data_IF_269726069454
#
_entry.id   IF_269726069454
#
_cell.length_a   1.000
_cell.length_b   1.000
_cell.length_c   1.000
_cell.angle_alpha   90.00
_cell.angle_beta   90.00
_cell.angle_gamma   90.00
#
_symmetry.space_group_name_H-M   'P 1'
#
loop_
_entity.id
_entity.type
_entity.pdbx_description
1 polymer ?
#
# COMPACT_ATOMS: atom_id res chain seq x y z
N UNK A 1 6.48 -9.03 17.42
CA UNK A 1 5.87 -7.98 16.82
C UNK A 1 4.53 -7.43 18.41
N UNK A 2 4.58 -5.99 18.69
CA UNK A 2 3.83 -5.58 19.57
C UNK A 2 2.59 -5.01 19.18
N UNK A 3 2.00 -5.61 20.50
CA UNK A 3 -0.03 -5.66 19.93
C UNK A 3 -0.30 -4.34 18.90
N UNK A 4 0.59 -3.17 19.28
CA UNK A 4 -0.09 -2.09 18.77
C UNK A 4 0.34 -2.38 16.99
N UNK A 5 1.15 -2.70 16.56
CA UNK A 5 1.25 -2.72 14.89
C UNK A 5 0.29 -3.64 14.47
N UNK A 6 -0.37 -5.14 15.18
CA UNK A 6 -1.47 -5.53 14.68
C UNK A 6 -2.75 -4.63 14.71
N UNK A 7 -3.13 -4.08 15.95
CA UNK A 7 -4.21 -3.51 16.64
C UNK A 7 -4.40 -1.84 15.29
N UNK A 8 -3.58 -1.87 15.16
CA UNK A 8 -3.14 -0.44 14.42
C UNK A 8 -3.05 -0.45 13.42
N UNK A 9 -3.23 -1.65 12.22
CA UNK A 9 -3.16 -1.93 10.94
C UNK A 9 -4.71 -1.23 10.36
N UNK A 10 -5.65 -1.81 10.84
CA UNK A 10 -6.87 -1.08 10.50
C UNK A 10 -7.13 -0.24 11.05
N UNK A 11 -6.55 0.31 12.00
CA UNK A 11 -6.52 2.10 12.32
C UNK A 11 -5.24 2.79 12.17
N UNK A 12 -4.95 3.27 10.84
CA UNK A 12 -4.09 4.20 11.16
C UNK A 12 -3.85 5.52 11.19
N UNK A 13 -2.86 6.08 11.31
CA UNK A 13 -3.27 7.63 11.52
C UNK A 13 -3.00 8.19 9.92
N UNK A 14 -3.41 9.16 9.41
CA UNK A 14 -3.28 9.63 8.10
C UNK A 14 -3.34 11.01 7.82
N UNK A 15 -2.20 11.51 7.20
CA UNK A 15 -2.35 12.99 6.56
C UNK A 15 -2.61 13.35 4.91
N UNK A 16 -3.68 13.97 4.97
CA UNK A 16 -4.16 14.68 3.71
C UNK A 16 -2.56 14.93 2.78
N UNK A 17 -2.55 14.62 1.48
CA UNK A 17 -1.33 15.24 0.69
C UNK A 17 -1.63 15.92 -0.34
N UNK A 18 -2.74 15.51 -0.85
CA UNK A 18 -3.08 16.21 -1.90
C UNK A 18 -5.00 15.96 -2.42
N UNK A 19 -5.01 16.09 -4.00
CA UNK A 19 -6.12 15.44 -3.73
C UNK A 19 -6.08 14.63 -5.48
N UNK A 20 -6.87 13.34 -5.39
CA UNK A 20 -6.64 12.66 -6.86
C UNK A 20 -8.29 12.59 -7.87
N UNK A 21 -8.40 13.21 -8.67
CA UNK A 21 -9.37 12.92 -9.29
C UNK A 21 -10.93 13.56 -8.08
N UNK A 22 -10.69 14.81 -7.57
CA UNK A 22 -11.39 15.43 -6.81
C UNK A 22 -11.40 14.86 -5.34
N UNK A 23 -11.21 13.37 -5.33
CA UNK A 23 -11.02 12.97 -4.18
C UNK A 23 -9.64 13.00 -3.03
N UNK A 24 -9.76 13.39 -1.89
CA UNK A 24 -8.33 13.25 -1.10
C UNK A 24 -7.46 11.98 -1.04
N UNK A 25 -6.37 12.69 -1.28
CA UNK A 25 -5.53 11.50 -1.21
C UNK A 25 -4.60 11.95 0.08
N UNK A 26 -4.34 10.38 0.68
CA UNK A 26 -3.74 10.33 2.29
C UNK A 26 -2.70 9.45 2.08
N UNK A 27 -1.86 9.95 2.76
CA UNK A 27 -0.04 9.14 3.36
C UNK A 27 -0.68 8.70 4.68
N UNK A 28 -0.77 7.42 4.70
CA UNK A 28 -0.85 6.52 6.16
C UNK A 28 0.80 6.74 7.21
N UNK A 29 0.37 6.69 7.81
CA UNK A 29 1.44 6.59 9.05
C UNK A 29 0.90 5.82 10.37
N UNK A 30 2.08 4.68 10.15
CA UNK A 30 1.47 3.14 10.84
C UNK A 30 1.84 3.51 12.75
N UNK A 31 1.25 4.02 13.89
CA UNK A 31 2.25 3.61 15.41
C UNK A 31 2.90 2.32 15.13
N UNK A 32 4.36 2.54 15.92
CA UNK A 32 5.03 1.51 15.87
C UNK A 32 5.17 1.14 17.44
N UNK A 33 5.22 2.30 18.17
CA UNK A 33 4.96 1.81 19.95
C UNK A 33 4.22 2.91 20.37
N UNK A 34 3.84 2.88 21.83
CA UNK A 34 3.48 3.47 22.77
C UNK A 34 4.57 4.02 23.35
N UNK A 35 5.05 5.60 23.81
CA UNK A 35 6.11 5.95 24.01
C UNK A 35 6.03 5.90 26.47
N UNK A 36 7.04 6.25 26.58
CA UNK A 36 7.12 5.92 28.11
C UNK A 36 5.60 7.06 28.77
N UNK A 37 5.92 8.12 27.79
CA UNK A 37 4.68 9.86 28.10
C UNK A 37 3.71 9.55 27.59
N UNK A 38 2.96 8.11 27.69
CA UNK A 38 1.74 8.03 26.82
C UNK A 38 1.26 8.59 25.35
N UNK A 39 2.78 9.15 24.42
CA UNK A 39 2.67 9.12 23.03
C UNK A 39 2.84 7.94 22.78
N UNK A 40 2.63 7.99 20.83
CA UNK A 40 2.58 7.41 19.63
C UNK A 40 4.05 7.52 18.98
N UNK A 41 4.74 6.57 19.11
CA UNK A 41 6.00 6.32 18.15
C UNK A 41 5.10 6.01 16.77
N UNK A 42 5.61 6.88 15.48
CA UNK A 42 5.08 6.18 13.85
C UNK A 42 6.38 5.85 13.16
N UNK A 43 5.87 4.88 12.39
CA UNK A 43 7.79 4.91 11.48
C UNK A 43 7.48 5.87 10.54
N UNK A 44 6.99 7.00 10.24
CA UNK A 44 6.77 7.90 9.54
C UNK A 44 7.38 9.71 10.06
N UNK A 45 7.85 10.24 9.67
CA UNK A 45 7.82 11.44 9.87
C UNK A 45 6.52 12.20 10.35
N UNK A 46 6.43 13.25 11.36
CA UNK A 46 5.39 14.15 11.60
C UNK A 46 5.68 15.24 12.10
N UNK A 47 5.28 16.63 11.62
CA UNK A 47 6.17 17.91 12.07
C UNK A 47 4.88 18.21 12.57
N UNK A 48 5.28 18.90 14.32
CA UNK A 48 4.71 20.07 15.13
C UNK A 48 3.66 20.72 14.04
N UNK A 49 2.31 20.61 14.87
CA UNK A 49 1.25 21.29 14.33
C UNK A 49 0.48 20.41 12.95
N UNK A 50 1.12 19.49 12.78
CA UNK A 50 0.60 18.89 11.61
C UNK A 50 -0.88 17.96 12.21
N UNK A 51 -1.84 18.30 11.36
CA UNK A 51 -3.25 17.57 11.48
C UNK A 51 -3.26 16.07 10.68
N UNK A 52 -3.38 15.41 11.65
CA UNK A 52 -3.43 13.72 11.39
C UNK A 52 -5.16 13.94 11.43
N UNK A 53 -5.78 12.55 10.74
CA UNK A 53 -6.74 12.14 11.06
C UNK A 53 -6.16 10.46 11.02
N UNK A 54 -7.60 9.65 12.05
CA UNK A 54 -7.78 8.59 12.48
C UNK A 54 -8.06 7.66 11.08
N UNK A 55 -7.73 6.86 10.92
CA UNK A 55 -8.58 6.11 9.52
C UNK A 55 -9.16 4.90 10.28
N UNK A 56 -9.90 4.40 9.17
CA UNK A 56 -10.84 3.03 9.65
C UNK A 56 -10.46 1.79 8.38
N UNK A 57 -10.33 0.77 8.44
CA UNK A 57 -10.75 -0.46 7.22
C UNK A 57 -10.98 -1.32 8.50
N UNK A 58 -11.79 -2.07 7.16
CA UNK A 58 -11.87 -3.32 8.08
C UNK A 58 -10.93 -4.59 7.27
N UNK A 59 -10.68 -5.72 7.59
CA UNK A 59 -9.62 -6.76 6.80
C UNK A 59 -10.45 -6.74 5.46
N UNK A 60 -11.72 -7.13 5.03
CA UNK A 60 -12.55 -7.15 3.78
C UNK A 60 -12.10 -5.61 2.99
N UNK A 61 -11.96 -4.70 3.31
CA UNK A 61 -11.84 -3.30 3.01
C UNK A 61 -9.70 -3.15 2.32
N UNK A 62 -9.13 -3.94 3.29
CA UNK A 62 -7.73 -4.19 3.38
C UNK A 62 -7.20 -5.01 2.35
N UNK A 63 -8.60 -6.30 2.13
CA UNK A 63 -8.20 -7.18 0.91
C UNK A 63 -8.42 -6.73 -0.35
N UNK A 64 -9.31 -6.03 -0.68
CA UNK A 64 -10.18 -5.66 -1.91
C UNK A 64 -9.29 -4.56 -2.12
N UNK A 65 -8.36 -3.49 -1.60
CA UNK A 65 -7.40 -2.33 -1.33
C UNK A 65 -6.08 -3.18 -2.15
N UNK A 66 -6.21 -4.50 -1.68
CA UNK A 66 -4.87 -5.45 -2.54
C UNK A 66 -5.19 -5.73 -3.58
N UNK A 67 -6.20 -6.53 -4.04
CA UNK A 67 -6.43 -6.79 -5.11
C UNK A 67 -6.64 -5.73 -5.94
N UNK A 68 -7.03 -4.17 -5.79
CA UNK A 68 -6.88 -3.15 -6.69
C UNK A 68 -5.32 -3.10 -7.06
N UNK A 69 -4.32 -3.28 -6.40
CA UNK A 69 -3.11 -2.86 -6.49
C UNK A 69 -2.47 -3.21 -7.63
N UNK A 70 -2.97 -4.35 -8.62
CA UNK A 70 -2.66 -5.14 -9.70
C UNK A 70 -3.44 -5.53 -10.51
N UNK A 71 -3.34 -3.83 -11.78
CA UNK A 71 -4.12 -3.67 -12.68
C UNK A 71 -3.49 -3.92 -14.03
N UNK A 72 -3.54 -4.36 -15.08
CA UNK A 72 -3.37 -4.54 -16.33
C UNK A 72 -4.16 -3.58 -16.71
N UNK A 73 -3.71 -2.69 -17.18
CA UNK A 73 -4.78 -1.62 -18.19
C UNK A 73 -4.71 -1.51 -19.15
N UNK A 74 -5.81 -1.55 -19.77
CA UNK A 74 -6.42 -2.41 -21.60
C UNK A 74 -5.45 -0.77 -22.51
N UNK A 75 -4.99 0.00 -21.83
CA UNK A 75 -4.19 1.14 -22.84
C UNK A 75 -2.54 0.73 -22.89
N UNK A 76 -2.32 -0.39 -22.20
CA UNK A 76 -0.86 -1.06 -22.20
C UNK A 76 -0.43 -1.28 -23.80
N UNK A 77 -1.89 -1.99 -24.14
CA UNK A 77 -1.91 -2.55 -24.93
C UNK A 77 -2.10 -1.50 -26.78
N UNK A 78 -2.59 -0.30 -26.31
CA UNK A 78 -2.69 0.67 -27.39
C UNK A 78 -1.54 1.67 -27.06
N UNK A 79 -0.21 1.57 -26.24
CA UNK A 79 0.52 2.45 -26.53
C UNK A 79 1.73 1.90 -27.29
N UNK A 80 0.79 0.73 -28.66
CA UNK A 80 2.38 0.50 -29.08
C UNK A 80 2.56 -1.16 -29.73
N UNK A 81 1.74 -1.77 -29.35
CA UNK A 81 2.02 -3.34 -29.23
C UNK A 81 3.04 -4.18 -27.97
N UNK A 82 3.12 -2.87 -26.75
CA UNK A 82 3.99 -4.21 -25.28
C UNK A 82 3.07 -4.87 -25.20
N UNK A 83 4.13 -5.55 -24.83
CA UNK A 83 3.76 -6.95 -24.02
C UNK A 83 4.06 -6.72 -22.48
N UNK A 84 2.86 -7.10 -21.57
CA UNK A 84 3.77 -7.38 -19.87
C UNK A 84 4.73 -8.89 -19.96
N UNK A 85 5.70 -8.35 -19.53
CA UNK A 85 6.56 -9.91 -19.43
C UNK A 85 6.94 -10.02 -17.66
N UNK A 86 6.40 -9.00 -17.10
CA UNK A 86 6.75 -9.14 -15.34
C UNK A 86 6.06 -8.08 -14.39
N UNK A 87 5.83 -8.58 -13.63
CA UNK A 87 5.30 -7.47 -12.06
C UNK A 87 6.49 -7.99 -10.63
N UNK A 88 6.36 -6.72 -10.88
CA UNK A 88 6.83 -6.63 -8.91
C UNK A 88 5.67 -5.71 -8.15
N UNK A 89 5.27 -6.73 -6.99
CA UNK A 89 4.47 -6.27 -6.17
C UNK A 89 4.61 -6.11 -4.72
N UNK A 90 4.94 -4.58 -4.68
CA UNK A 90 5.59 -4.58 -3.16
C UNK A 90 4.47 -4.45 -2.15
N UNK A 91 4.34 -4.76 -1.31
CA UNK A 91 3.51 -5.17 -0.48
C UNK A 91 3.96 -4.99 1.45
N UNK A 92 2.67 -4.11 1.63
CA UNK A 92 3.23 -4.18 3.02
C UNK A 92 3.47 -4.67 3.58
N UNK A 93 4.22 -5.57 4.49
CA UNK A 93 4.28 -6.37 5.83
C UNK A 93 3.29 -6.24 6.98
N UNK A 94 3.17 -4.99 7.44
CA UNK A 94 2.35 -4.48 8.07
C UNK A 94 0.67 -5.08 7.52
N UNK A 95 0.11 -4.79 6.20
CA UNK A 95 -1.21 -5.18 5.79
C UNK A 95 -1.07 -6.70 5.56
N UNK A 96 -0.02 -7.40 5.45
CA UNK A 96 0.36 -8.75 5.33
C UNK A 96 -0.11 -9.41 6.54
N UNK A 97 0.31 -9.05 7.89
CA UNK A 97 -0.05 -9.91 9.13
C UNK A 97 -1.43 -9.27 9.74
N UNK A 98 -1.77 -8.28 9.11
CA UNK A 98 -3.27 -7.81 8.93
C UNK A 98 -4.51 -8.95 8.22
N UNK A 99 -4.11 -9.40 7.09
CA UNK A 99 -4.51 -10.26 6.50
C UNK A 99 -4.72 -11.39 6.83
N UNK A 100 -3.50 -11.80 7.17
CA UNK A 100 -3.29 -13.44 8.52
C UNK A 100 -3.51 -14.79 6.80
N UNK A 101 -4.26 -14.84 6.85
CA UNK A 101 -4.87 -16.15 5.94
C UNK A 101 -5.36 -16.13 5.10
N UNK A 102 -5.60 -14.75 4.64
CA UNK A 102 -6.67 -14.44 3.65
C UNK A 102 -4.96 -13.72 2.75
N UNK A 103 -3.99 -13.88 3.44
CA UNK A 103 -2.79 -13.66 2.17
C UNK A 103 -2.97 -14.60 1.00
N UNK A 104 -2.89 -16.07 0.65
CA UNK A 104 -3.57 -16.93 0.23
C UNK A 104 -4.55 -16.35 -1.02
N UNK A 105 -5.36 -15.66 -0.48
CA UNK A 105 -6.37 -15.40 -1.50
C UNK A 105 -6.05 -13.93 -2.19
N UNK A 106 -5.46 -13.30 -1.91
CA UNK A 106 -4.65 -12.32 -2.50
C UNK A 106 -3.77 -12.35 -3.53
N UNK A 107 -3.01 -13.36 -3.02
CA UNK A 107 -1.46 -13.93 -4.11
C UNK A 107 -2.49 -14.64 -5.16
N UNK A 108 -3.50 -15.52 -5.08
CA UNK A 108 -4.28 -16.05 -6.05
C UNK A 108 -4.88 -15.54 -7.24
N UNK A 109 -5.33 -14.25 -6.31
CA UNK A 109 -6.31 -12.91 -6.94
C UNK A 109 -4.91 -12.52 -8.08
N UNK A 110 -3.73 -12.00 -7.76
CA UNK A 110 -2.57 -11.49 -8.49
C UNK A 110 -2.62 -12.89 -9.94
N UNK A 111 -1.99 -13.99 -9.22
CA UNK A 111 -2.17 -14.91 -10.15
C UNK A 111 -3.34 -15.29 -11.51
N UNK A 112 -4.12 -14.95 -11.46
CA UNK A 112 -5.23 -14.91 -12.07
C UNK A 112 -5.38 -13.61 -12.69
N UNK A 113 -5.01 -12.19 -12.46
CA UNK A 113 -5.11 -10.94 -12.96
C UNK A 113 -3.62 -11.09 -14.16
N UNK A 114 -2.52 -11.51 -13.54
CA UNK A 114 -1.16 -11.55 -14.40
C UNK A 114 -1.32 -12.63 -15.32
N UNK A 115 -2.37 -13.49 -15.06
CA UNK A 115 -2.16 -14.49 -15.72
C UNK A 115 -1.21 -15.57 -16.07
N UNK A 116 -0.28 -15.68 -17.10
CA UNK A 116 1.19 -16.29 -17.31
C UNK A 116 2.52 -15.54 -16.47
N UNK A 117 2.01 -14.33 -16.30
CA UNK A 117 2.80 -13.09 -16.72
C UNK A 117 3.83 -13.75 -15.09
N UNK A 118 5.17 -13.91 -14.91
CA UNK A 118 6.05 -13.63 -13.83
C UNK A 118 5.63 -12.96 -12.73
N UNK A 119 5.67 -12.70 -11.59
CA UNK A 119 5.43 -11.79 -10.71
C UNK A 119 6.41 -12.21 -9.48
N UNK A 120 6.73 -11.57 -8.38
CA UNK A 120 7.75 -11.23 -7.56
C UNK A 120 6.71 -10.33 -6.36
N UNK A 121 6.46 -11.04 -4.99
CA UNK A 121 6.00 -9.79 -3.89
C UNK A 121 6.74 -9.91 -2.86
N UNK A 122 7.69 -9.03 -2.78
CA UNK A 122 8.26 -8.69 -1.52
C UNK A 122 7.58 -7.84 -0.28
N UNK A 123 7.73 -8.62 0.98
CA UNK A 123 7.06 -7.85 1.76
C UNK A 123 8.01 -6.97 2.34
N UNK A 124 7.63 -5.46 3.06
CA UNK A 124 8.64 -4.88 3.08
C UNK A 124 8.26 -3.82 4.32
N UNK A 125 8.99 -3.28 4.99
CA UNK A 125 8.40 -2.05 5.95
C UNK A 125 9.20 -0.67 5.04
N UNK A 126 8.38 0.21 5.62
CA UNK A 126 8.33 1.53 4.79
C UNK A 126 8.61 1.81 3.01
N UNK A 127 7.57 1.48 2.46
CA UNK A 127 7.13 2.15 1.32
C UNK A 127 7.36 3.56 0.71
N UNK A 128 7.97 3.52 -0.26
CA UNK A 128 8.93 4.95 -0.28
C UNK A 128 8.25 4.87 -2.21
N UNK A 129 8.20 5.73 -2.26
CA UNK A 129 7.42 6.12 -3.63
C UNK A 129 7.05 8.02 -4.11
N UNK A 130 6.43 7.82 -5.25
CA UNK A 130 6.08 9.48 -5.53
C UNK A 130 4.88 9.44 -5.97
N UNK A 131 4.37 10.40 -4.99
CA UNK A 131 2.42 10.50 -4.96
C UNK A 131 2.68 11.40 -6.15
N UNK A 132 0.85 11.32 -6.70
CA UNK A 132 0.68 11.76 -7.84
C UNK A 132 0.58 13.27 -8.27
N UNK A 133 1.14 14.20 -7.12
CA UNK A 133 1.55 15.31 -7.69
C UNK A 133 2.92 15.64 -7.54
N UNK A 134 3.67 14.65 -7.64
CA UNK A 134 5.35 14.40 -7.91
C UNK A 134 5.99 14.89 -6.68
N UNK A 135 5.60 14.72 -5.38
CA UNK A 135 6.30 14.78 -4.33
C UNK A 135 6.66 13.30 -3.95
N UNK A 136 8.01 12.85 -3.41
CA UNK A 136 8.58 11.74 -2.46
C UNK A 136 7.95 11.65 -1.51
N UNK A 137 7.48 10.61 -1.16
CA UNK A 137 7.48 10.37 0.05
C UNK A 137 7.63 8.90 0.65
N UNK A 138 7.51 8.79 1.63
CA UNK A 138 7.91 7.66 2.66
C UNK A 138 6.37 7.28 3.46
N UNK A 139 5.68 6.24 3.10
CA UNK A 139 4.01 5.60 3.89
C UNK A 139 4.12 4.66 4.55
N UNK A 140 3.33 4.06 4.65
CA UNK A 140 3.06 2.74 5.24
C UNK A 140 1.78 2.76 4.88
N UNK A 141 1.79 0.67 4.86
CA UNK A 141 0.41 0.15 4.76
C UNK A 141 -0.04 -0.13 3.26
N UNK A 142 1.03 0.27 2.29
CA UNK A 142 1.04 0.62 0.99
C UNK A 142 0.89 -1.14 0.12
N UNK A 143 0.35 -0.80 -0.99
CA UNK A 143 0.67 -2.01 -1.92
C UNK A 143 0.73 -1.23 -3.33
N UNK A 144 1.83 -1.33 -3.70
CA UNK A 144 2.04 -1.00 -5.46
C UNK A 144 2.52 -2.04 -6.10
N UNK A 145 2.49 -1.96 -7.62
CA UNK A 145 2.47 -2.79 -8.24
C UNK A 145 3.36 -2.12 -9.79
N UNK A 146 4.84 -2.08 -9.67
CA UNK A 146 5.03 -2.20 -11.21
C UNK A 146 5.56 -3.03 -12.72
N UNK A 147 4.73 -3.34 -13.40
CA UNK A 147 4.03 -4.09 -14.45
C UNK A 147 5.40 -3.65 -15.55
N UNK A 148 6.69 -4.73 -15.95
CA UNK A 148 7.21 -4.53 -16.96
C UNK A 148 6.97 -4.89 -18.45
N UNK A 149 7.14 -3.71 -19.29
CA UNK A 149 6.22 -4.80 -20.93
C UNK A 149 7.91 -4.34 -21.91
N UNK A 150 7.68 -5.23 -23.15
CA UNK A 150 8.40 -5.39 -24.05
C UNK A 150 7.69 -4.92 -24.90
N UNK A 151 8.58 -4.59 -26.08
CA UNK A 151 7.78 -4.08 -27.36
C UNK A 151 8.51 -5.33 -28.52
#
# INVERSE_FOLDING_TARGET
VGPILRETTLSPLARQVGTLDEMPYYKLSHPEAVTEREGLRLFTETRLGERLQLMYSSQEGLLQRSLNAVRIEPEYGMAGNLQPIGALVVFCAGCRLALGDSLSDVVGHFSQRLGEIPFITPFTFGEQGRLPHGELAHGNLMVSSVIFLES
#
